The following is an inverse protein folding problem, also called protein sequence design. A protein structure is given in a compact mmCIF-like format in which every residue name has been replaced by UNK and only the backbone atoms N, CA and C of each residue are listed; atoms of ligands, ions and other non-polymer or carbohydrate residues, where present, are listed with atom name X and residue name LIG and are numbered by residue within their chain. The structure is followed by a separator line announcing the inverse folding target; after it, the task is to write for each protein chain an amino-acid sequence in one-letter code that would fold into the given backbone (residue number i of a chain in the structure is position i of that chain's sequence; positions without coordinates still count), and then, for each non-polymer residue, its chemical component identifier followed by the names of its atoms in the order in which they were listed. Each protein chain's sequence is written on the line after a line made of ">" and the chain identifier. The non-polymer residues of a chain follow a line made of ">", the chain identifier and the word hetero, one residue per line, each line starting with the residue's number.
data_IF_326362884455
#
_entry.id   IF_326362884455
#
_cell.length_a   1.000
_cell.length_b   1.000
_cell.length_c   1.000
_cell.angle_alpha   90.00
_cell.angle_beta   90.00
_cell.angle_gamma   90.00
#
_symmetry.space_group_name_H-M   'P 1'
#
loop_
_entity.id
_entity.type
_entity.pdbx_description
1 polymer ?
#
# COMPACT_ATOMS: atom_id res chain seq x y z
N UNK A 1 -3.84 -1.34 11.81
CA UNK A 1 -4.12 -0.26 11.25
C UNK A 1 -5.07 -0.29 9.94
N UNK A 2 -5.22 -1.38 9.08
CA UNK A 2 -5.90 -1.61 8.21
C UNK A 2 -7.79 -1.66 8.67
N UNK A 3 -7.89 -1.82 9.97
CA UNK A 3 -8.79 -1.98 10.45
C UNK A 3 -9.21 -0.42 10.18
N UNK A 4 -9.01 0.74 10.60
CA UNK A 4 -9.03 1.84 10.45
C UNK A 4 -9.53 2.51 8.70
N UNK A 5 -9.03 1.87 7.99
CA UNK A 5 -9.06 1.86 6.70
C UNK A 5 -10.34 0.77 5.76
N UNK A 6 -10.88 0.17 6.53
CA UNK A 6 -11.96 -0.79 6.26
C UNK A 6 -11.49 -1.78 5.63
N UNK A 7 -10.45 -2.30 5.69
CA UNK A 7 -9.17 -2.76 4.93
C UNK A 7 -9.05 -4.57 5.37
N UNK A 8 -9.24 -5.34 4.62
CA UNK A 8 -8.90 -7.02 5.02
C UNK A 8 -8.27 -7.66 4.44
N UNK A 9 -7.69 -8.47 4.91
CA UNK A 9 -6.41 -9.61 4.23
C UNK A 9 -6.78 -10.39 4.21
N UNK A 10 -7.05 -11.52 3.28
CA UNK A 10 -7.47 -12.96 3.06
C UNK A 10 -6.06 -13.92 2.37
N UNK A 11 -6.31 -15.29 2.28
CA UNK A 11 -5.37 -16.09 0.92
C UNK A 11 -7.03 -16.67 0.12
N UNK A 12 -6.85 -16.52 -0.97
CA UNK A 12 -8.38 -16.35 -1.82
C UNK A 12 -7.71 -17.89 -2.46
N UNK A 13 -8.64 -18.83 -2.91
CA UNK A 13 -7.93 -20.74 -3.50
C UNK A 13 -8.41 -19.98 -5.24
N UNK A 14 -7.35 -20.48 -5.88
CA UNK A 14 -7.77 -20.64 -6.84
C UNK A 14 -8.33 -22.23 -7.95
N UNK A 15 -9.20 -22.41 -8.37
CA UNK A 15 -9.31 -23.45 -9.03
C UNK A 15 -7.85 -24.21 -9.13
N UNK A 16 -6.98 -23.98 -9.70
CA UNK A 16 -5.84 -24.67 -9.62
C UNK A 16 -5.05 -24.99 -8.49
N UNK A 17 -6.11 -24.78 -7.24
CA UNK A 17 -5.05 -25.32 -5.53
C UNK A 17 -4.05 -24.77 -5.56
N UNK A 18 -3.63 -23.16 -5.91
CA UNK A 18 -2.45 -22.05 -5.67
C UNK A 18 -3.67 -21.07 -5.03
N UNK A 19 -2.95 -20.27 -3.79
CA UNK A 19 -3.78 -19.58 -3.31
C UNK A 19 -2.86 -18.00 -3.72
N UNK A 20 -3.52 -17.22 -3.82
CA UNK A 20 -3.27 -15.80 -3.95
C UNK A 20 -3.57 -14.59 -2.51
N UNK A 21 -2.46 -13.81 -1.66
CA UNK A 21 -3.14 -12.79 -1.12
C UNK A 21 -3.40 -12.03 -1.52
N UNK A 22 -5.14 -11.50 -0.94
CA UNK A 22 -5.80 -10.27 -1.15
C UNK A 22 -6.12 -9.25 -0.22
N UNK A 23 -6.08 -8.16 -0.27
CA UNK A 23 -6.43 -7.01 0.41
C UNK A 23 -7.76 -6.49 -0.23
N UNK A 24 -8.96 -6.33 0.61
CA UNK A 24 -10.33 -6.10 0.65
C UNK A 24 -10.87 -5.00 0.79
N UNK A 25 -11.17 -4.08 0.73
CA UNK A 25 -11.81 -3.01 1.64
C UNK A 25 -14.04 -2.80 0.94
N UNK A 26 -14.69 -2.40 2.25
CA UNK A 26 -15.62 -2.09 2.07
C UNK A 26 -16.10 -0.84 1.84
N UNK A 27 -15.17 0.23 1.76
CA UNK A 27 -14.85 1.42 1.76
C UNK A 27 -14.81 2.05 0.50
N UNK A 28 -15.65 2.64 -0.47
CA UNK A 28 -14.86 3.04 -2.00
C UNK A 28 -14.03 3.74 -1.82
N UNK A 29 -13.89 4.77 -1.43
CA UNK A 29 -12.58 6.12 -0.91
C UNK A 29 -11.25 5.08 -0.65
N UNK A 30 -11.28 4.02 -0.30
CA UNK A 30 -9.70 2.80 0.32
C UNK A 30 -9.79 1.95 -1.36
N UNK A 31 -10.62 1.86 -2.03
CA UNK A 31 -10.42 0.48 -3.10
C UNK A 31 -8.65 0.55 -3.68
N UNK A 32 -8.41 2.17 -4.62
CA UNK A 32 -7.13 2.16 -4.88
C UNK A 32 -6.32 1.31 -4.01
N UNK A 33 -6.57 1.72 -2.65
CA UNK A 33 -5.62 1.19 -1.41
C UNK A 33 -5.23 0.01 -1.53
N UNK A 34 -6.86 -0.74 -1.08
CA UNK A 34 -6.39 -2.32 -0.92
C UNK A 34 -6.32 -2.88 -2.25
N UNK A 35 -6.44 -2.53 -3.49
CA UNK A 35 -5.96 -3.16 -4.84
C UNK A 35 -4.44 -2.84 -5.26
N UNK A 36 -3.52 -1.62 -4.83
CA UNK A 36 -2.52 -1.23 -4.57
C UNK A 36 -1.63 -2.42 -3.68
N UNK A 37 -2.24 -2.54 -2.15
CA UNK A 37 -1.20 -3.88 -1.52
C UNK A 37 -1.77 -4.93 -2.04
N UNK A 38 -2.78 -4.86 -2.69
CA UNK A 38 -3.04 -6.81 -3.09
C UNK A 38 -1.78 -6.96 -4.38
N UNK A 39 -1.77 -6.21 -4.84
CA UNK A 39 -0.58 -6.24 -6.02
C UNK A 39 0.54 -6.28 -5.65
N UNK A 40 1.17 -5.75 -4.61
CA UNK A 40 2.82 -5.20 -3.84
C UNK A 40 2.80 -6.66 -3.44
N UNK A 41 4.09 -7.02 -4.46
CA UNK A 41 4.84 -7.78 -3.90
C UNK A 41 5.92 -7.90 -2.34
N UNK A 42 6.68 -8.68 -2.30
CA UNK A 42 7.74 -8.92 -0.70
C UNK A 42 8.41 -7.80 -1.13
N UNK A 43 9.18 -7.18 -2.50
CA UNK A 43 10.33 -7.17 -2.34
C UNK A 43 9.77 -5.21 -3.05
N UNK A 44 8.29 -5.29 -3.38
CA UNK A 44 7.86 -3.78 -3.55
C UNK A 44 7.65 -3.17 -2.49
N UNK A 45 6.97 -4.23 -1.71
CA UNK A 45 6.46 -3.80 -0.43
C UNK A 45 7.66 -2.96 0.59
N UNK A 46 8.84 -3.90 1.00
CA UNK A 46 10.03 -3.48 1.43
C UNK A 46 10.68 -2.13 0.72
N UNK A 47 10.53 -2.15 -0.52
CA UNK A 47 11.36 -0.86 -0.94
C UNK A 47 10.17 -0.10 -0.55
N UNK A 48 9.24 0.19 -0.99
CA UNK A 48 7.88 1.14 -0.62
C UNK A 48 8.21 1.37 0.94
N UNK A 49 8.19 0.64 1.85
CA UNK A 49 8.64 1.08 3.45
C UNK A 49 10.00 1.53 3.40
N UNK A 50 10.90 1.54 2.93
CA UNK A 50 12.65 1.80 2.86
C UNK A 50 12.16 3.50 2.59
N UNK A 51 11.74 3.54 1.37
CA UNK A 51 11.15 5.23 0.59
C UNK A 51 10.62 5.92 1.60
N UNK A 52 9.29 5.33 2.53
CA UNK A 52 8.46 6.35 3.12
C UNK A 52 9.48 6.60 4.69
N UNK A 53 10.10 5.45 4.94
CA UNK A 53 11.06 6.02 6.06
C UNK A 53 12.03 7.04 5.70
N UNK A 54 13.12 7.16 4.67
CA UNK A 54 13.85 8.01 4.12
C UNK A 54 12.77 9.40 4.65
N UNK A 55 11.11 9.83 4.00
CA UNK A 55 10.62 10.73 4.30
C UNK A 55 10.30 11.18 5.71
N UNK A 56 10.33 10.01 6.50
CA UNK A 56 9.93 10.16 7.79
C UNK A 56 10.99 10.68 8.35
N UNK A 57 12.70 10.15 8.18
CA UNK A 57 13.66 11.07 8.69
C UNK A 57 14.02 12.25 7.94
N UNK A 58 13.25 12.76 7.40
CA UNK A 58 13.48 14.05 6.38
C UNK A 58 14.85 14.38 5.06
N UNK A 59 15.02 12.92 5.06
CA UNK A 59 15.90 12.20 3.52
C UNK A 59 14.72 12.88 1.96
N UNK A 60 15.64 13.15 1.16
CA UNK A 60 14.80 13.64 -0.23
C UNK A 60 14.79 11.92 -0.47
N UNK A 61 13.50 12.12 -1.64
CA UNK A 61 13.16 10.38 -1.86
C UNK A 61 13.10 10.77 -3.07
N UNK A 62 12.06 9.80 -3.74
CA UNK A 62 11.45 9.98 -5.06
C UNK A 62 9.83 10.06 -5.13
N UNK A 63 9.74 11.12 -5.50
CA UNK A 63 8.19 12.13 -5.19
C UNK A 63 6.91 10.61 -5.88
N UNK A 64 7.29 10.67 -7.91
CA UNK A 64 6.55 10.10 -7.91
C UNK A 64 7.04 8.80 -8.62
N UNK A 65 6.37 7.59 -8.30
CA UNK A 65 6.86 6.30 -8.76
C UNK A 65 6.06 6.01 -9.92
N UNK A 66 5.05 6.86 -10.65
CA UNK A 66 4.19 6.02 -11.82
C UNK A 66 3.42 5.02 -11.59
N UNK A 67 2.72 4.33 -12.14
CA UNK A 67 1.74 2.97 -11.83
C UNK A 67 3.05 2.10 -11.69
N UNK A 68 2.50 1.50 -10.48
CA UNK A 68 2.64 0.31 -9.79
C UNK A 68 1.68 -0.41 -9.82
N UNK A 69 1.75 -1.72 -10.17
CA UNK A 69 1.07 -2.74 -10.22
C UNK A 69 -0.84 -2.60 -10.56
N UNK A 70 -1.13 -1.36 -11.47
CA UNK A 70 -2.20 -1.35 -11.67
C UNK A 70 -2.67 0.00 -10.82
N UNK A 71 -1.64 0.56 -9.94
CA UNK A 71 -2.51 2.25 -8.98
C UNK A 71 -1.07 3.25 -9.10
N UNK A 72 -1.20 4.18 -9.46
CA UNK A 72 -0.31 5.34 -9.55
C UNK A 72 0.09 5.41 -8.16
N UNK A 73 1.34 5.68 -7.62
CA UNK A 73 1.69 6.00 -6.32
C UNK A 73 2.91 7.61 -6.32
N UNK A 74 2.13 8.23 -5.56
CA UNK A 74 3.00 9.59 -5.38
C UNK A 74 3.07 9.65 -3.73
N UNK A 75 4.61 10.75 -3.65
CA UNK A 75 4.92 10.89 -2.30
C UNK A 75 4.90 12.47 -2.02
N UNK A 76 4.31 12.44 -0.95
CA UNK A 76 3.95 14.38 -1.07
C UNK A 76 4.87 14.71 0.34
N UNK A 77 6.45 14.79 0.23
CA UNK A 77 6.83 14.68 2.22
C UNK A 77 6.76 16.07 2.88
N UNK A 78 6.31 17.23 1.91
CA UNK A 78 5.83 18.50 2.38
C UNK A 78 4.72 18.54 3.67
N UNK A 79 3.91 17.61 2.81
CA UNK A 79 2.53 17.36 3.21
C UNK A 79 2.07 16.35 4.17
N UNK A 80 3.05 15.16 4.22
CA UNK A 80 3.57 13.98 5.11
C UNK A 80 2.21 13.03 4.32
N UNK A 81 2.06 13.06 3.48
CA UNK A 81 1.31 12.42 2.73
C UNK A 81 1.31 11.35 1.67
N UNK A 82 0.42 10.14 1.01
CA UNK A 82 1.01 9.56 -0.12
C UNK A 82 -0.46 9.49 -0.99
N UNK A 83 -0.41 9.74 -1.72
CA UNK A 83 -1.64 9.34 -2.84
C UNK A 83 -1.41 7.92 -4.21
N UNK A 84 -2.29 7.09 -3.49
CA UNK A 84 -2.57 5.83 -4.31
C UNK A 84 -3.54 6.15 -5.22
N UNK A 85 -3.33 5.87 -6.74
CA UNK A 85 -3.85 5.72 -8.10
C UNK A 85 -4.59 7.36 -8.16
N UNK A 86 -5.60 7.45 -8.72
CA UNK A 86 -6.27 8.48 -9.71
C UNK A 86 -6.83 9.70 -8.95
N UNK A 87 -7.07 9.12 -7.93
CA UNK A 87 -8.19 9.76 -6.73
C UNK A 87 -7.15 10.75 -6.39
N UNK A 88 -8.02 11.91 -5.88
CA UNK A 88 -7.69 13.06 -4.90
C UNK A 88 -7.77 12.90 -3.41
N UNK A 89 -7.75 11.11 -2.51
CA UNK A 89 -7.82 11.35 -1.74
C UNK A 89 -6.04 10.91 -1.56
N UNK A 90 -5.70 11.43 -0.58
CA UNK A 90 -4.49 11.21 0.65
C UNK A 90 -4.39 10.80 1.92
N UNK A 91 -3.39 9.62 2.09
CA UNK A 91 -3.49 8.91 3.19
C UNK A 91 -1.83 8.99 3.91
N UNK A 92 -1.85 9.31 5.34
CA UNK A 92 -0.66 9.99 5.93
C UNK A 92 0.20 8.98 5.90
N UNK A 93 1.80 9.35 5.65
CA UNK A 93 2.66 8.66 5.32
C UNK A 93 2.79 7.28 6.43
N UNK A 94 2.81 7.79 7.35
CA UNK A 94 2.48 6.53 8.41
C UNK A 94 1.56 5.67 8.61
N UNK A 95 0.22 6.01 8.00
CA UNK A 95 -0.36 5.18 8.51
C UNK A 95 -0.32 3.82 7.04
N UNK A 96 0.25 4.84 5.93
CA UNK A 96 0.42 3.61 4.41
C UNK A 96 1.88 3.04 4.70
N UNK A 97 2.74 3.48 5.63
CA UNK A 97 3.81 2.61 5.93
C UNK A 97 3.13 1.56 6.94
N UNK A 98 2.25 1.74 7.93
CA UNK A 98 1.90 0.73 8.75
C UNK A 98 1.00 -0.36 8.03
N UNK A 99 0.46 0.47 6.86
CA UNK A 99 -0.63 -0.66 5.71
C UNK A 99 0.21 -1.87 5.60
N UNK A 100 1.21 -1.39 5.04
CA UNK A 100 2.31 -2.12 4.54
C UNK A 100 3.14 -2.69 5.46
N UNK A 101 3.45 -2.76 6.11
CA UNK A 101 4.13 -3.65 7.05
C UNK A 101 3.24 -5.10 7.26
N UNK A 102 1.66 -4.27 8.00
CA UNK A 102 0.98 -5.10 8.37
C UNK A 102 0.43 -6.34 7.14
N UNK A 103 0.46 -5.84 5.53
CA UNK A 103 0.63 -6.50 4.36
C UNK A 103 1.60 -7.79 4.20
N UNK A 104 2.96 -7.03 4.71
CA UNK A 104 4.23 -8.05 4.63
C UNK A 104 4.36 -9.04 5.44
N UNK A 105 3.72 -8.43 6.79
CA UNK A 105 3.61 -9.71 7.81
C UNK A 105 2.53 -10.79 7.68
N UNK A 106 1.42 -10.53 6.72
CA UNK A 106 0.46 -11.03 6.31
C UNK A 106 0.51 -12.35 5.01
N UNK A 107 1.85 -11.52 3.99
CA UNK A 107 2.40 -12.12 2.99
C UNK A 107 3.41 -13.46 3.17
N UNK A 108 3.57 -13.26 3.87
CA UNK A 108 5.27 -13.94 4.77
C UNK A 108 4.45 -15.30 5.27
N UNK A 109 3.45 -15.09 6.26
CA UNK A 109 3.13 -16.17 7.00
C UNK A 109 2.26 -16.83 6.75
#
# INVERSE_FOLDING_TARGET
>A
MKENYGISFYKKSSPFNTFTNVATTSVTENIDIASHISNSSIVLVQDQIAELNKVLDGIRVQEDWGEIMGSELTIFPVEGTVQIGYTNSRIPIQDFKVLLEEWLEFIIS
#
